data_IF_458177615642
#
_entry.id   IF_458177615642
#
_cell.length_a   1.000
_cell.length_b   1.000
_cell.length_c   1.000
_cell.angle_alpha   90.00
_cell.angle_beta   90.00
_cell.angle_gamma   90.00
#
_symmetry.space_group_name_H-M   'P 1'
#
loop_
_entity.id
_entity.type
_entity.pdbx_description
1 polymer ?
#
# COMPACT_ATOMS: atom_id res chain seq x y z
N UNK A 1 10.71 22.61 2.89
CA UNK A 1 10.76 22.12 4.49
C UNK A 1 12.01 21.17 4.65
N UNK A 2 12.79 21.84 5.75
CA UNK A 2 13.68 21.08 6.00
C UNK A 2 13.40 20.07 7.47
N UNK A 3 13.15 18.63 6.82
CA UNK A 3 12.75 18.06 8.59
C UNK A 3 13.83 17.58 8.59
N UNK A 4 14.25 17.40 10.01
CA UNK A 4 15.19 16.96 11.14
C UNK A 4 15.43 15.87 11.41
N UNK A 5 15.92 14.69 9.80
CA UNK A 5 15.93 13.42 10.77
C UNK A 5 17.01 13.04 11.83
N UNK A 6 15.93 13.61 13.01
CA UNK A 6 16.30 12.94 14.25
C UNK A 6 16.12 11.63 14.71
N UNK A 7 17.15 10.45 15.03
CA UNK A 7 16.65 9.44 15.49
C UNK A 7 16.73 9.68 17.59
N UNK A 8 15.53 9.40 18.13
CA UNK A 8 14.93 9.51 19.26
C UNK A 8 14.49 8.36 19.55
N UNK A 9 14.24 7.47 20.52
CA UNK A 9 13.54 6.68 21.07
C UNK A 9 12.10 7.22 21.62
N UNK A 10 10.85 7.48 21.42
CA UNK A 10 9.97 8.24 21.59
C UNK A 10 8.73 7.39 20.93
N UNK A 11 8.38 5.80 21.26
CA UNK A 11 7.47 5.30 20.59
C UNK A 11 6.26 5.51 21.89
N UNK A 12 5.84 7.02 21.74
CA UNK A 12 4.21 7.60 22.06
C UNK A 12 3.87 8.96 20.97
N UNK A 13 2.84 8.67 20.99
CA UNK A 13 1.79 9.54 20.25
C UNK A 13 1.76 10.00 18.77
N UNK A 14 1.23 9.70 18.15
CA UNK A 14 0.49 9.77 16.79
C UNK A 14 -1.06 8.91 16.62
N UNK A 15 -1.95 8.76 17.46
CA UNK A 15 -3.06 8.43 17.03
C UNK A 15 -3.89 9.52 17.96
N UNK A 16 -4.10 10.53 17.00
CA UNK A 16 -4.85 11.66 17.59
C UNK A 16 -6.00 11.09 16.59
N UNK A 17 -7.38 10.80 17.21
CA UNK A 17 -8.87 10.68 17.38
C UNK A 17 -9.05 11.98 16.74
N UNK A 18 -9.80 12.28 15.86
CA UNK A 18 -10.99 13.47 15.63
C UNK A 18 -12.16 12.89 16.06
N UNK A 19 -12.56 13.24 17.05
CA UNK A 19 -14.14 13.04 18.20
C UNK A 19 -14.64 13.92 17.00
N UNK A 20 -16.10 13.57 16.74
CA UNK A 20 -16.94 14.40 16.61
C UNK A 20 -18.32 14.58 17.28
N UNK A 21 -18.10 15.62 18.39
CA UNK A 21 -18.85 15.28 19.38
C UNK A 21 -20.63 15.81 18.73
N UNK A 22 -20.93 15.16 19.59
CA UNK A 22 -22.36 14.44 19.45
C UNK A 22 -23.47 15.96 19.70
N UNK A 23 -24.73 16.60 19.10
CA UNK A 23 -25.62 16.93 19.00
C UNK A 23 -26.82 15.93 19.45
N UNK A 24 -27.46 15.66 20.44
CA UNK A 24 -28.64 15.15 20.43
C UNK A 24 -29.72 15.71 20.12
N UNK A 25 -30.55 14.64 19.03
CA UNK A 25 -32.09 14.64 19.68
C UNK A 25 -33.02 13.21 19.01
N UNK A 26 -34.23 13.00 20.01
CA UNK A 26 -34.31 11.55 20.03
C UNK A 26 -35.53 11.18 19.10
N UNK A 27 -35.30 9.77 19.11
CA UNK A 27 -36.98 8.97 18.72
C UNK A 27 -37.90 9.74 16.99
N UNK A 28 -37.44 8.71 16.19
CA UNK A 28 -38.51 7.86 15.84
C UNK A 28 -38.06 7.22 14.49
N UNK A 29 -38.25 5.73 14.09
CA UNK A 29 -38.12 4.96 13.26
C UNK A 29 -38.61 5.55 11.65
N UNK A 30 -37.77 5.95 10.69
CA UNK A 30 -38.05 6.17 9.69
C UNK A 30 -36.83 5.51 9.45
N UNK A 31 -37.23 4.75 7.48
CA UNK A 31 -36.40 3.66 7.14
C UNK A 31 -35.52 4.29 6.28
N UNK A 32 -34.07 3.49 6.61
CA UNK A 32 -33.25 3.68 5.90
C UNK A 32 -33.14 3.23 4.16
N UNK A 33 -33.84 3.77 3.58
CA UNK A 33 -33.94 3.41 1.82
C UNK A 33 -32.57 3.36 1.39
N UNK A 34 -32.48 2.39 0.68
CA UNK A 34 -31.63 2.24 -0.58
C UNK A 34 -30.69 3.49 -0.77
N UNK A 35 -29.81 3.33 -0.47
CA UNK A 35 -28.61 4.51 -1.46
C UNK A 35 -27.30 3.48 -1.69
N UNK A 36 -27.11 2.77 -2.43
CA UNK A 36 -26.13 1.78 -2.93
C UNK A 36 -25.07 2.72 -3.60
N UNK A 37 -24.18 2.97 -3.18
CA UNK A 37 -22.81 3.43 -2.93
C UNK A 37 -22.29 1.54 -4.35
N UNK A 38 -22.72 1.90 -5.41
CA UNK A 38 -22.13 1.33 -6.45
C UNK A 38 -20.07 1.31 -6.92
N UNK A 39 -19.50 2.11 -5.88
CA UNK A 39 -18.14 2.18 -6.33
C UNK A 39 -17.47 0.60 -6.77
N UNK A 40 -17.54 -0.03 -5.65
CA UNK A 40 -17.28 -1.53 -5.41
C UNK A 40 -18.43 -2.43 -6.19
N UNK A 41 -19.42 -2.43 -7.33
CA UNK A 41 -19.90 -3.94 -7.67
C UNK A 41 -19.20 -4.22 -8.16
N UNK A 42 -17.95 -5.07 -7.69
CA UNK A 42 -17.33 -6.15 -7.86
C UNK A 42 -17.77 -7.70 -7.74
N UNK A 43 -17.73 -8.64 -8.22
CA UNK A 43 -17.58 -9.81 -7.44
C UNK A 43 -16.43 -10.30 -6.84
N UNK A 44 -16.68 -10.16 -5.45
CA UNK A 44 -15.47 -10.45 -4.52
C UNK A 44 -15.01 -11.81 -4.48
N UNK A 45 -16.27 -12.45 -4.39
CA UNK A 45 -15.68 -14.38 -5.03
C UNK A 45 -15.11 -14.22 -5.77
N UNK A 46 -15.32 -14.41 -6.89
CA UNK A 46 -14.59 -14.13 -8.55
C UNK A 46 -13.52 -14.10 -8.40
N UNK A 47 -13.46 -12.85 -8.12
CA UNK A 47 -11.99 -12.04 -7.53
C UNK A 47 -11.14 -13.26 -6.41
N UNK A 48 -11.36 -13.27 -6.01
CA UNK A 48 -10.94 -14.35 -4.92
C UNK A 48 -10.72 -15.54 -5.41
N UNK A 49 -11.52 -16.40 -6.25
CA UNK A 49 -11.50 -17.43 -7.13
C UNK A 49 -9.95 -17.11 -7.83
N UNK A 50 -9.90 -16.29 -8.71
CA UNK A 50 -9.12 -16.01 -9.56
C UNK A 50 -7.57 -15.58 -9.10
N UNK A 51 -7.44 -14.83 -7.49
CA UNK A 51 -6.31 -14.87 -6.83
C UNK A 51 -5.39 -16.37 -6.49
N UNK A 52 -6.65 -17.04 -6.18
CA UNK A 52 -5.95 -18.31 -6.22
C UNK A 52 -5.75 -19.17 -7.00
N UNK A 53 -5.77 -19.17 -8.27
CA UNK A 53 -5.36 -19.84 -9.51
C UNK A 53 -3.94 -19.44 -9.90
N UNK A 54 -3.93 -18.47 -9.51
CA UNK A 54 -2.08 -18.17 -9.90
C UNK A 54 -1.44 -18.75 -8.57
N UNK A 55 -0.25 -19.33 -8.91
CA UNK A 55 0.75 -19.26 -7.99
C UNK A 55 1.45 -17.95 -7.10
N UNK A 56 1.80 -17.46 -6.13
CA UNK A 56 2.69 -16.69 -5.25
C UNK A 56 3.93 -16.05 -5.99
N UNK A 57 4.33 -17.11 -6.97
CA UNK A 57 5.61 -17.31 -7.33
C UNK A 57 5.69 -16.69 -8.71
N UNK A 58 4.52 -16.62 -9.16
CA UNK A 58 4.63 -16.43 -10.63
C UNK A 58 4.69 -15.37 -11.10
N UNK A 59 5.54 -14.71 -11.95
CA UNK A 59 5.61 -13.17 -12.78
C UNK A 59 5.02 -13.08 -13.87
N UNK A 60 4.96 -12.24 -14.17
CA UNK A 60 3.74 -11.52 -15.51
C UNK A 60 4.37 -10.27 -15.46
N UNK A 61 4.10 -9.67 -17.19
CA UNK A 61 4.46 -8.75 -17.27
C UNK A 61 2.96 -7.72 -17.76
N UNK A 62 3.79 -6.41 -17.51
CA UNK A 62 2.73 -5.62 -17.95
C UNK A 62 3.04 -4.42 -18.17
N UNK A 63 2.46 -3.75 -19.44
CA UNK A 63 3.12 -2.57 -19.79
C UNK A 63 2.14 -1.30 -20.17
N UNK A 64 2.92 0.11 -19.48
CA UNK A 64 2.07 0.93 -19.44
C UNK A 64 2.44 1.70 -20.29
N UNK A 65 1.62 2.54 -20.87
CA UNK A 65 2.03 3.70 -22.13
C UNK A 65 1.74 5.19 -21.31
N UNK A 66 2.89 5.71 -21.13
CA UNK A 66 2.71 7.09 -20.40
C UNK A 66 3.56 8.20 -21.39
N UNK A 67 2.80 9.45 -21.19
CA UNK A 67 3.09 10.12 -22.37
C UNK A 67 2.23 10.99 -22.56
N UNK A 68 2.44 12.10 -23.06
CA UNK A 68 1.90 13.53 -23.04
C UNK A 68 1.91 13.86 -24.55
N UNK A 69 1.29 14.70 -25.53
CA UNK A 69 1.17 14.79 -26.60
C UNK A 69 2.46 14.35 -28.03
N UNK A 70 1.31 12.94 -28.02
CA UNK A 70 1.99 11.85 -28.71
C UNK A 70 3.51 11.50 -28.69
N UNK A 71 4.30 11.88 -27.65
CA UNK A 71 5.23 10.74 -27.45
C UNK A 71 4.82 9.83 -26.46
N UNK A 72 4.64 8.95 -26.64
CA UNK A 72 3.93 7.55 -25.59
C UNK A 72 5.20 6.48 -25.82
N UNK A 73 5.49 6.58 -24.18
CA UNK A 73 6.95 5.62 -23.60
C UNK A 73 6.14 4.23 -23.22
N UNK A 74 6.86 3.29 -23.14
CA UNK A 74 6.13 1.85 -23.04
C UNK A 74 6.70 1.27 -22.32
N UNK A 75 6.56 1.57 -21.06
CA UNK A 75 7.43 1.00 -19.62
C UNK A 75 7.23 -0.95 -19.21
N UNK A 76 7.71 -1.55 -19.96
CA UNK A 76 7.47 -2.77 -18.91
C UNK A 76 7.39 -3.10 -17.60
N UNK A 77 6.62 -3.27 -17.39
CA UNK A 77 7.30 -3.68 -15.63
C UNK A 77 6.82 -5.39 -15.13
N UNK A 78 7.62 -6.29 -14.68
CA UNK A 78 7.44 -7.36 -14.40
C UNK A 78 7.26 -7.61 -12.90
N UNK A 79 6.18 -8.23 -12.51
CA UNK A 79 5.81 -8.09 -10.70
C UNK A 79 5.36 -9.65 -10.80
N UNK A 80 4.72 -9.83 -9.74
CA UNK A 80 3.74 -11.23 -10.01
C UNK A 80 2.67 -11.51 -10.08
N UNK A 81 1.75 -12.04 -10.75
CA UNK A 81 0.72 -12.35 -11.42
C UNK A 81 -0.88 -11.40 -10.65
N UNK A 82 -0.42 -11.76 -9.25
CA UNK A 82 -1.28 -11.34 -8.50
C UNK A 82 -1.72 -10.13 -8.01
N UNK A 83 -0.44 -9.01 -8.53
CA UNK A 83 -0.27 -8.02 -8.42
C UNK A 83 -0.47 -7.35 -9.52
N UNK A 84 -0.49 -7.74 -10.78
CA UNK A 84 -0.56 -7.75 -11.99
C UNK A 84 -2.60 -7.52 -11.71
N UNK A 85 -3.06 -8.46 -11.53
CA UNK A 85 -4.26 -8.94 -11.51
C UNK A 85 -4.95 -7.64 -10.57
N UNK A 86 -4.96 -7.26 -10.08
CA UNK A 86 -4.97 -6.07 -8.80
C UNK A 86 -4.82 -4.92 -9.52
N UNK A 87 -3.52 -4.46 -10.19
CA UNK A 87 -3.45 -3.26 -11.12
C UNK A 87 -4.62 -3.04 -12.48
N UNK A 88 -4.87 -4.42 -13.18
CA UNK A 88 -5.68 -4.34 -14.17
C UNK A 88 -7.19 -4.21 -13.58
N UNK A 89 -7.90 -4.45 -12.32
CA UNK A 89 -9.11 -4.30 -11.40
C UNK A 89 -8.64 -2.93 -11.49
N UNK A 90 -7.50 -2.47 -11.06
CA UNK A 90 -8.07 -0.69 -10.45
C UNK A 90 -7.35 0.09 -11.63
N UNK A 91 -7.01 -0.62 -12.72
CA UNK A 91 -7.03 0.34 -13.92
C UNK A 91 -8.52 0.68 -14.46
N UNK A 92 -9.68 -0.56 -14.49
CA UNK A 92 -10.22 -1.33 -14.73
C UNK A 92 -11.83 0.37 -14.97
N UNK A 93 -12.23 1.16 -13.61
CA UNK A 93 -13.13 2.38 -13.55
C UNK A 93 -11.78 3.21 -13.52
N UNK A 94 -12.34 4.58 -13.89
CA UNK A 94 -11.96 5.63 -13.44
C UNK A 94 -11.70 6.15 -11.39
N UNK A 95 -12.46 6.14 -11.20
CA UNK A 95 -12.81 6.31 -9.48
C UNK A 95 -11.84 5.26 -8.93
N UNK A 96 -11.49 3.95 -9.19
CA UNK A 96 -10.53 2.80 -8.87
C UNK A 96 -9.39 3.56 -9.57
N UNK A 97 -9.17 4.01 -10.77
CA UNK A 97 -7.89 4.53 -11.04
C UNK A 97 -7.33 5.57 -10.47
N UNK A 98 -8.22 6.28 -9.91
CA UNK A 98 -7.61 7.55 -8.87
C UNK A 98 -6.89 7.16 -7.54
N UNK A 99 -7.58 5.99 -7.20
CA UNK A 99 -7.34 5.63 -5.97
C UNK A 99 -6.21 4.31 -6.22
N UNK A 100 -5.71 3.77 -7.58
CA UNK A 100 -4.62 3.32 -7.92
C UNK A 100 -3.31 4.28 -7.61
N UNK A 101 -3.57 5.54 -8.44
CA UNK A 101 -2.53 6.39 -8.30
C UNK A 101 -1.92 6.88 -6.59
N UNK A 102 -3.35 6.58 -5.60
CA UNK A 102 -2.39 6.50 -4.69
C UNK A 102 -1.66 5.92 -4.24
N UNK A 103 -2.40 4.27 -4.35
CA UNK A 103 -1.55 3.24 -3.49
C UNK A 103 -0.35 2.82 -4.08
N UNK A 104 -0.31 3.10 -5.23
CA UNK A 104 1.27 2.41 -6.33
C UNK A 104 2.33 2.67 -5.69
N UNK A 105 2.42 4.19 -4.79
CA UNK A 105 3.89 4.67 -4.04
C UNK A 105 3.75 3.74 -3.26
N UNK A 106 2.30 3.81 -2.24
CA UNK A 106 2.76 2.71 -0.83
C UNK A 106 3.04 1.17 -1.32
N UNK A 107 2.34 0.62 -2.19
CA UNK A 107 3.02 -0.60 -2.66
C UNK A 107 3.90 -0.72 -3.19
N UNK A 108 4.47 0.03 -4.74
CA UNK A 108 5.26 -0.16 -5.47
C UNK A 108 6.60 0.51 -5.37
N UNK A 109 6.46 1.55 -4.00
CA UNK A 109 7.14 2.68 -4.48
C UNK A 109 8.58 3.08 -3.87
N UNK A 110 9.51 3.00 -4.76
CA UNK A 110 10.86 2.77 -4.49
C UNK A 110 11.50 4.52 -3.80
N UNK A 111 12.18 4.26 -2.64
CA UNK A 111 12.94 5.95 -2.30
C UNK A 111 14.54 5.71 -2.38
N UNK A 112 14.46 6.74 -2.96
CA UNK A 112 16.38 7.00 -3.81
C UNK A 112 16.70 7.39 -2.04
N UNK A 113 17.99 7.63 -2.09
CA UNK A 113 18.49 8.41 -1.34
C UNK A 113 19.92 8.96 -1.81
N UNK A 114 20.41 9.63 -1.46
CA UNK A 114 22.11 10.64 -1.77
C UNK A 114 22.60 11.96 -0.75
N UNK A 115 23.38 11.39 -0.30
CA UNK A 115 24.51 10.75 -0.84
C UNK A 115 24.78 9.15 -0.27
N UNK A 116 25.46 7.82 -0.57
CA UNK A 116 25.80 6.87 0.14
C UNK A 116 27.09 6.69 0.23
N UNK A 117 27.01 6.26 1.91
CA UNK A 117 28.15 6.21 2.12
C UNK A 117 27.76 5.45 3.55
N UNK A 118 29.24 4.99 4.12
CA UNK A 118 28.80 3.71 5.22
C UNK A 118 28.33 4.61 6.36
N UNK A 119 27.97 5.37 6.73
CA UNK A 119 26.80 5.61 7.91
C UNK A 119 25.81 6.13 7.33
N UNK A 120 25.24 6.77 6.54
CA UNK A 120 24.15 6.66 5.44
C UNK A 120 23.61 5.35 5.29
N UNK A 121 24.26 4.14 4.62
CA UNK A 121 23.81 3.28 4.13
C UNK A 121 23.31 2.21 5.61
N UNK A 122 24.22 2.60 6.58
CA UNK A 122 23.81 1.64 8.14
C UNK A 122 22.51 2.76 8.33
N UNK A 123 22.27 3.91 8.59
CA UNK A 123 20.92 4.52 8.73
C UNK A 123 19.88 3.59 7.45
N UNK A 124 19.97 3.73 6.97
CA UNK A 124 19.14 2.96 5.75
C UNK A 124 18.77 1.61 5.86
N UNK A 125 19.82 1.17 6.38
CA UNK A 125 19.84 -0.17 6.73
C UNK A 125 18.86 -0.24 8.02
N UNK A 126 18.93 0.24 8.75
CA UNK A 126 18.02 0.26 10.13
C UNK A 126 16.49 0.75 9.67
N UNK A 127 16.63 1.67 8.46
CA UNK A 127 14.96 1.74 8.29
C UNK A 127 14.75 1.09 7.28
N UNK A 128 15.32 0.11 6.73
CA UNK A 128 14.65 -0.97 6.18
C UNK A 128 14.43 -2.35 6.79
N UNK A 129 14.52 -2.20 7.99
CA UNK A 129 14.39 -3.37 9.28
C UNK A 129 13.25 -3.23 8.62
N UNK A 130 12.53 -2.08 9.41
CA UNK A 130 11.26 -2.00 9.06
C UNK A 130 10.31 -2.36 8.40
N UNK A 131 10.76 -2.84 6.97
CA UNK A 131 10.20 -3.31 6.15
C UNK A 131 10.11 -4.70 5.81
N UNK A 132 11.43 -5.21 6.88
CA UNK A 132 11.19 -6.80 7.25
C UNK A 132 10.41 -7.22 8.41
N UNK A 133 10.00 -6.77 9.03
CA UNK A 133 8.46 -6.81 10.23
C UNK A 133 7.44 -6.77 9.28
N UNK A 134 7.24 -6.35 8.17
CA UNK A 134 6.26 -6.48 7.68
C UNK A 134 5.77 -7.53 6.74
N UNK A 135 7.51 -8.31 5.93
CA UNK A 135 6.83 -9.72 5.43
C UNK A 135 6.32 -11.02 6.71
N UNK A 136 7.21 -10.66 7.76
CA UNK A 136 6.86 -11.38 8.99
C UNK A 136 5.05 -11.27 9.43
N UNK A 137 4.13 -9.95 9.43
CA UNK A 137 2.97 -9.43 9.02
C UNK A 137 1.98 -10.58 8.12
N UNK A 138 3.06 -10.03 6.81
CA UNK A 138 2.04 -10.86 6.12
C UNK A 138 2.36 -12.43 5.95
N UNK A 139 3.01 -13.23 6.69
CA UNK A 139 3.23 -14.64 6.97
C UNK A 139 2.13 -14.72 8.28
N UNK A 140 1.86 -14.08 8.82
CA UNK A 140 1.03 -14.58 10.19
C UNK A 140 -0.44 -14.26 8.82
N UNK A 141 -0.44 -13.50 8.37
CA UNK A 141 -2.02 -13.39 7.76
C UNK A 141 -1.66 -14.58 6.78
N UNK A 142 -1.32 -14.71 6.14
CA UNK A 142 -1.26 -16.69 5.34
C UNK A 142 -1.79 -17.41 6.41
N UNK A 143 -0.61 -17.20 7.56
CA UNK A 143 -1.35 -18.73 8.52
C UNK A 143 -3.02 -18.55 9.23
N UNK A 144 -3.03 -17.42 9.67
CA UNK A 144 -4.45 -16.90 9.50
C UNK A 144 -5.63 -17.53 8.43
N UNK A 145 -5.17 -17.07 7.15
CA UNK A 145 -5.75 -17.21 6.16
C UNK A 145 -6.00 -19.08 5.69
N UNK A 146 -5.23 -19.67 6.20
CA UNK A 146 -5.06 -21.32 6.02
C UNK A 146 -5.72 -21.84 7.23
N UNK A 147 -5.95 -21.16 8.89
CA UNK A 147 -6.40 -21.55 9.74
C UNK A 147 -8.44 -21.45 9.47
N UNK A 148 -8.25 -20.40 9.01
CA UNK A 148 -10.14 -20.08 8.60
C UNK A 148 -10.52 -21.02 7.70
N UNK A 149 -9.69 -21.17 6.49
CA UNK A 149 -9.90 -21.89 5.48
C UNK A 149 -10.31 -23.40 6.48
N UNK A 150 -9.12 -23.95 6.71
CA UNK A 150 -9.71 -24.88 7.81
C UNK A 150 -10.72 -25.00 8.69
N UNK A 151 -11.31 -24.22 9.67
CA UNK A 151 -12.26 -23.93 10.29
C UNK A 151 -13.50 -24.21 9.44
N UNK A 152 -13.63 -23.53 7.93
CA UNK A 152 -14.78 -23.27 6.81
C UNK A 152 -15.33 -24.50 6.72
N UNK A 153 -14.24 -25.82 6.38
CA UNK A 153 -14.47 -26.92 5.80
C UNK A 153 -15.25 -27.67 6.73
N UNK A 154 -14.87 -27.53 8.26
CA UNK A 154 -15.31 -28.15 9.51
C UNK A 154 -17.07 -27.98 10.07
N UNK A 155 -17.02 -26.41 9.42
CA UNK A 155 -18.25 -25.71 9.65
C UNK A 155 -19.17 -26.08 8.36
N UNK A 156 -19.30 -26.39 7.46
CA UNK A 156 -19.55 -26.87 5.99
C UNK A 156 -20.06 -28.25 6.26
N UNK A 157 -18.97 -29.51 7.29
CA UNK A 157 -19.88 -30.43 7.72
C UNK A 157 -20.72 -30.56 8.86
N UNK A 158 -20.60 -29.79 9.58
CA UNK A 158 -22.01 -29.47 10.68
C UNK A 158 -23.12 -28.53 9.56
N UNK A 159 -23.00 -28.21 9.28
CA UNK A 159 -24.06 -27.43 8.38
C UNK A 159 -25.00 -28.41 7.67
N UNK A 160 -24.13 -29.33 6.84
CA UNK A 160 -25.05 -30.61 6.21
C UNK A 160 -25.08 -31.41 7.32
N UNK A 161 -25.06 -31.61 8.31
CA UNK A 161 -26.01 -32.53 9.45
C UNK A 161 -26.61 -32.18 9.98
N UNK A 162 -26.73 -31.02 10.28
CA UNK A 162 -28.00 -29.63 10.50
C UNK A 162 -29.39 -30.19 9.79
N UNK A 163 -30.29 -30.82 10.03
CA UNK A 163 -31.52 -31.29 9.38
C UNK A 163 -32.40 -30.33 9.66
N UNK A 164 -32.63 -28.73 10.53
CA UNK A 164 -33.92 -28.54 11.21
C UNK A 164 -33.64 -26.96 10.76
N UNK A 165 -32.28 -26.72 10.17
CA UNK A 165 -32.38 -25.01 9.69
C UNK A 165 -31.27 -24.79 8.22
N UNK A 166 -31.66 -25.76 7.21
CA UNK A 166 -31.39 -25.43 6.19
C UNK A 166 -31.08 -23.91 5.73
N UNK A 167 -31.59 -23.30 5.25
CA UNK A 167 -31.95 -22.08 5.16
C UNK A 167 -30.99 -20.86 5.95
N UNK A 168 -31.09 -21.16 7.48
CA UNK A 168 -30.38 -20.27 8.37
C UNK A 168 -28.57 -20.58 8.20
N UNK A 169 -28.48 -22.05 7.64
CA UNK A 169 -27.43 -22.40 7.78
C UNK A 169 -26.52 -21.99 6.44
N UNK A 170 -27.12 -22.02 5.17
CA UNK A 170 -27.00 -21.21 4.08
C UNK A 170 -26.62 -19.81 4.40
N UNK A 171 -27.24 -19.26 4.80
CA UNK A 171 -27.21 -17.61 5.03
C UNK A 171 -26.08 -17.19 5.80
N UNK A 172 -25.61 -18.28 6.95
CA UNK A 172 -24.53 -18.35 7.66
C UNK A 172 -23.01 -17.91 6.61
N UNK A 173 -23.28 -19.39 5.63
CA UNK A 173 -22.16 -19.82 4.78
C UNK A 173 -21.65 -18.93 3.80
N UNK A 174 -23.00 -18.07 3.12
CA UNK A 174 -23.11 -17.23 2.28
C UNK A 174 -21.97 -16.01 2.92
N UNK A 175 -22.26 -15.46 4.31
CA UNK A 175 -21.36 -14.58 5.04
C UNK A 175 -19.84 -15.29 5.21
N UNK A 176 -19.77 -16.08 5.54
CA UNK A 176 -18.44 -16.65 6.00
C UNK A 176 -17.62 -16.93 4.90
N UNK A 177 -18.40 -17.21 3.66
CA UNK A 177 -17.65 -17.09 2.12
C UNK A 177 -17.23 -15.79 1.63
N UNK A 178 -17.98 -15.00 2.01
CA UNK A 178 -18.15 -14.10 1.85
C UNK A 178 -16.57 -13.31 2.35
N UNK A 179 -16.82 -12.98 3.70
CA UNK A 179 -15.46 -12.89 5.09
C UNK A 179 -14.03 -13.38 4.15
N UNK A 180 -14.06 -14.96 4.18
CA UNK A 180 -12.96 -15.87 3.88
C UNK A 180 -12.63 -14.83 2.64
N UNK A 181 -13.02 -14.51 1.09
CA UNK A 181 -12.92 -13.93 0.17
C UNK A 181 -12.26 -12.50 0.45
N UNK A 182 -12.73 -11.37 0.94
CA UNK A 182 -12.38 -10.68 0.89
C UNK A 182 -10.99 -10.38 1.92
N UNK A 183 -10.96 -11.95 2.93
CA UNK A 183 -9.78 -11.67 3.70
C UNK A 183 -8.63 -12.17 2.73
N UNK A 184 -8.60 -13.11 1.78
CA UNK A 184 -7.47 -13.71 1.02
C UNK A 184 -7.28 -12.31 0.16
N UNK A 185 -8.17 -11.27 -0.73
CA UNK A 185 -8.05 -10.25 -1.58
C UNK A 185 -7.25 -9.39 -0.88
N UNK A 186 -7.29 -9.22 0.79
CA UNK A 186 -6.38 -8.11 1.53
C UNK A 186 -5.45 -8.79 1.84
N UNK A 187 -5.20 -10.04 1.82
CA UNK A 187 -3.88 -10.78 2.35
C UNK A 187 -2.91 -10.73 0.80
N UNK A 188 -3.81 -11.03 -0.41
CA UNK A 188 -2.73 -10.91 -1.45
C UNK A 188 -2.36 -9.37 -2.03
N UNK A 189 -3.05 -8.75 -1.42
CA UNK A 189 -3.11 -7.02 -1.73
C UNK A 189 -1.63 -6.56 -0.97
N UNK A 190 -1.64 -7.33 0.15
CA UNK A 190 -0.50 -6.65 1.27
C UNK A 190 0.34 -7.20 0.56
N UNK A 191 0.97 -8.85 0.34
CA UNK A 191 1.87 -9.70 -0.26
C UNK A 191 2.12 -9.02 -1.75
N UNK A 192 1.16 -7.86 -2.30
CA UNK A 192 2.02 -7.01 -3.41
C UNK A 192 3.25 -5.97 -2.83
N UNK A 193 3.66 -5.86 -1.61
CA UNK A 193 4.14 -4.45 -1.00
C UNK A 193 5.36 -5.27 -1.31
N UNK A 194 6.38 -4.34 -1.96
CA UNK A 194 7.59 -3.89 -2.24
C UNK A 194 8.57 -3.91 -0.55
N UNK A 195 9.49 -4.82 -0.54
CA UNK A 195 10.39 -4.79 0.74
C UNK A 195 11.18 -3.91 0.56
N UNK A 196 11.90 -4.15 -0.70
CA UNK A 196 13.14 -3.45 -0.80
C UNK A 196 12.79 -2.32 -1.22
N UNK A 197 12.88 -1.10 -0.83
CA UNK A 197 12.34 0.59 -1.35
C UNK A 197 13.73 1.13 -0.87
N UNK A 198 14.53 1.13 -0.63
CA UNK A 198 15.88 2.03 -0.54
C UNK A 198 17.01 1.67 -1.85
N UNK A 199 16.99 2.60 -2.31
CA UNK A 199 17.83 2.67 -3.71
C UNK A 199 19.19 3.71 -3.48
N UNK A 200 20.38 3.68 -3.63
CA UNK A 200 21.32 4.80 -3.35
C UNK A 200 21.44 5.59 -4.38
N UNK A 201 21.91 6.61 -4.68
CA UNK A 201 22.05 7.43 -5.61
C UNK A 201 23.37 7.86 -5.48
N UNK A 202 24.29 7.85 -6.90
CA UNK A 202 25.88 8.62 -6.74
C UNK A 202 25.54 10.18 -6.63
N UNK A 203 24.74 10.56 -7.32
CA UNK A 203 24.48 12.30 -7.42
C UNK A 203 23.12 12.49 -6.99
N UNK A 204 23.10 13.88 -6.90
CA UNK A 204 21.56 14.68 -6.60
C UNK A 204 21.01 14.65 -7.68
N UNK A 205 21.93 14.81 -9.17
CA UNK A 205 21.08 14.79 -10.30
C UNK A 205 20.48 13.18 -10.94
N UNK A 206 21.33 12.29 -10.50
CA UNK A 206 21.34 11.01 -10.92
C UNK A 206 19.39 10.97 -10.25
N UNK A 207 19.48 10.68 -9.17
CA UNK A 207 18.19 10.78 -8.05
C UNK A 207 17.35 11.60 -8.44
N UNK A 208 16.91 12.60 -9.32
CA UNK A 208 16.22 13.49 -9.55
C UNK A 208 15.54 12.41 -10.81
N UNK A 209 16.75 12.77 -11.86
CA UNK A 209 16.45 11.61 -13.09
C UNK A 209 15.63 10.37 -12.99
N UNK A 210 16.22 9.73 -12.18
CA UNK A 210 16.06 8.07 -11.60
C UNK A 210 13.88 8.31 -11.07
N UNK A 211 14.07 9.45 -10.28
CA UNK A 211 12.98 10.06 -9.30
C UNK A 211 11.79 10.31 -10.28
N UNK A 212 11.74 10.77 -11.35
CA UNK A 212 11.00 11.46 -12.83
C UNK A 212 11.03 10.20 -13.33
N UNK A 213 11.43 9.57 -13.96
CA UNK A 213 11.00 8.27 -14.77
C UNK A 213 10.48 7.02 -13.73
N UNK A 214 10.64 7.24 -12.42
CA UNK A 214 9.83 6.32 -11.89
C UNK A 214 8.46 6.93 -11.17
N UNK A 215 8.25 8.35 -11.45
CA UNK A 215 7.21 8.95 -11.52
C UNK A 215 5.94 8.95 -12.61
N UNK A 216 6.37 8.42 -13.74
CA UNK A 216 5.73 8.18 -14.74
C UNK A 216 5.16 7.25 -14.81
N UNK A 217 5.52 5.60 -13.74
CA UNK A 217 4.66 4.59 -13.32
C UNK A 217 4.52 5.06 -11.90
N UNK A 218 3.82 5.84 -11.37
CA UNK A 218 3.04 6.29 -10.17
C UNK A 218 3.79 5.22 -9.00
N UNK A 219 5.71 4.94 -9.19
CA UNK A 219 6.31 4.07 -8.24
C UNK A 219 7.42 4.95 -7.77
N UNK A 220 7.55 6.04 -7.92
CA UNK A 220 8.30 7.41 -7.14
C UNK A 220 7.33 7.26 -6.18
N UNK A 221 8.18 7.06 -5.10
CA UNK A 221 7.95 7.50 -3.32
C UNK A 221 8.20 8.39 -2.77
N UNK A 222 9.44 8.67 -2.71
CA UNK A 222 10.14 10.01 -2.11
C UNK A 222 11.48 9.92 -2.70
N UNK A 223 12.67 10.71 -2.14
CA UNK A 223 13.82 11.08 -3.03
C UNK A 223 14.47 11.90 -1.74
N UNK A 224 15.46 11.07 -1.01
CA UNK A 224 16.11 11.77 0.32
C UNK A 224 17.87 12.33 -0.23
N UNK A 225 17.51 13.24 0.50
CA UNK A 225 18.84 14.30 0.00
C UNK A 225 19.55 14.23 1.52
N UNK A 226 20.97 13.94 2.03
CA UNK A 226 21.33 13.70 3.35
C UNK A 226 21.98 15.41 2.71
N UNK A 227 22.31 16.28 3.92
CA UNK A 227 22.86 17.49 3.63
C UNK A 227 24.34 17.49 4.40
N UNK A 228 24.28 16.30 5.33
CA UNK A 228 25.43 16.74 6.04
C UNK A 228 26.88 16.20 5.30
N UNK A 229 28.06 16.99 5.06
CA UNK A 229 29.35 16.38 4.70
C UNK A 229 29.74 15.21 5.75
N UNK A 230 29.69 14.27 6.09
CA UNK A 230 29.81 13.32 6.77
C UNK A 230 31.14 12.16 6.09
N UNK A 231 32.52 12.69 6.20
CA UNK A 231 33.64 11.81 5.86
C UNK A 231 33.96 10.67 6.76
N UNK A 232 34.26 9.36 5.73
CA UNK A 232 34.23 7.89 6.24
C UNK A 232 34.51 7.83 7.71
N UNK A 233 35.57 8.11 8.29
CA UNK A 233 36.39 8.47 9.32
C UNK A 233 35.15 9.33 10.77
N UNK A 234 34.53 9.96 10.18
CA UNK A 234 33.67 10.72 11.50
C UNK A 234 32.70 10.26 11.78
N UNK A 235 32.25 10.56 13.05
CA UNK A 235 30.80 9.52 14.11
C UNK A 235 29.96 10.41 13.01
N UNK A 236 28.84 9.67 13.03
CA UNK A 236 27.31 10.13 12.90
C UNK A 236 26.69 11.71 13.85
N UNK A 237 26.67 12.66 13.52
CA UNK A 237 26.29 13.82 14.28
C UNK A 237 24.71 14.02 15.00
N UNK A 238 24.86 14.08 16.12
CA UNK A 238 23.24 13.47 16.74
C UNK A 238 22.19 14.41 15.65
N UNK A 239 23.01 15.29 15.04
CA UNK A 239 21.68 15.57 14.06
C UNK A 239 21.53 15.57 12.36
N UNK A 240 21.04 14.98 11.67
CA UNK A 240 20.90 14.95 10.43
C UNK A 240 20.15 15.74 9.87
N UNK A 241 20.35 16.71 9.02
CA UNK A 241 19.69 17.31 8.19
C UNK A 241 19.52 16.83 6.50
N UNK A 242 18.48 16.75 6.36
CA UNK A 242 17.41 15.75 5.45
C UNK A 242 16.99 16.78 4.49
N UNK A 243 16.92 16.52 3.27
CA UNK A 243 15.78 17.04 2.22
C UNK A 243 15.24 15.69 1.74
N UNK A 244 13.93 15.90 1.80
CA UNK A 244 12.74 14.90 1.12
C UNK A 244 12.45 15.64 0.03
N UNK A 245 12.19 14.91 -1.40
CA UNK A 245 11.67 15.27 -2.36
C UNK A 245 10.46 14.38 -2.83
N UNK A 246 9.67 14.55 -3.32
CA UNK A 246 8.54 14.06 -3.78
C UNK A 246 8.03 14.61 -4.67
N UNK A 247 6.88 13.99 -5.58
CA UNK A 247 6.20 14.43 -6.80
C UNK A 247 5.23 15.71 -6.19
N UNK A 248 5.11 16.55 -6.95
CA UNK A 248 4.10 17.76 -6.61
C UNK A 248 2.72 17.52 -6.01
N UNK A 249 1.78 16.22 -6.89
CA UNK A 249 1.01 15.70 -6.66
C UNK A 249 0.50 14.99 -4.89
N UNK A 250 2.01 14.76 -4.56
CA UNK A 250 1.99 14.34 -3.40
C UNK A 250 2.32 14.81 -2.20
N UNK A 251 2.59 15.85 -2.15
CA UNK A 251 3.09 17.23 -1.32
C UNK A 251 2.02 18.30 -0.66
N UNK A 252 1.91 18.84 0.03
CA UNK A 252 0.56 20.05 0.64
C UNK A 252 1.50 21.06 -0.08
N UNK A 253 0.53 21.65 -0.76
CA UNK A 253 1.43 23.33 -1.55
C UNK A 253 1.64 24.26 -0.29
N UNK A 254 3.00 24.08 -0.13
CA UNK A 254 4.15 25.42 0.84
C UNK A 254 3.79 26.96 0.58
N UNK A 255 2.99 27.20 -0.88
CA UNK A 255 2.42 28.12 -0.98
C UNK A 255 1.34 28.98 0.00
N UNK A 256 2.05 29.51 1.21
CA UNK A 256 1.44 31.12 1.77
C UNK A 256 1.88 31.76 0.52
N UNK A 257 0.19 32.22 -0.06
CA UNK A 257 0.84 33.60 -0.46
C UNK A 257 0.37 34.54 0.80
N UNK A 258 1.71 35.44 0.87
CA UNK A 258 1.38 36.71 2.30
C UNK A 258 0.87 37.64 1.29
N UNK A 259 -0.27 37.91 1.65
CA UNK A 259 -1.37 38.89 1.34
C UNK A 259 -1.00 39.75 1.88
N UNK A 260 -0.50 40.60 0.76
CA UNK A 260 0.27 42.06 0.54
C UNK A 260 -1.09 42.92 0.64
#
# INVERSE_FOLDING_TARGET
LTILCGGRNDLSNLFYSSSLNNSSNTSTSEEISSNNNTIFNMNWNNLALNLLHYNTSDMCNMSYVVGSNNIKQTILINRTCRCILFDQIFNSNQQLKQFNRLIRPLLYGKIYYYPSNIHYDNLIKQINQTFESLDELIKLFRYIQLTIQSTYQIFLIICNLSLNSLDICQQQLNSYTISISLYTIFTEFIACIERNRFIPMISELNLIEHGQNSSLTDTFLAGIVFLNNISNNDSLPKHIQCKIRMTLDNVDNSFQTEDR
#
